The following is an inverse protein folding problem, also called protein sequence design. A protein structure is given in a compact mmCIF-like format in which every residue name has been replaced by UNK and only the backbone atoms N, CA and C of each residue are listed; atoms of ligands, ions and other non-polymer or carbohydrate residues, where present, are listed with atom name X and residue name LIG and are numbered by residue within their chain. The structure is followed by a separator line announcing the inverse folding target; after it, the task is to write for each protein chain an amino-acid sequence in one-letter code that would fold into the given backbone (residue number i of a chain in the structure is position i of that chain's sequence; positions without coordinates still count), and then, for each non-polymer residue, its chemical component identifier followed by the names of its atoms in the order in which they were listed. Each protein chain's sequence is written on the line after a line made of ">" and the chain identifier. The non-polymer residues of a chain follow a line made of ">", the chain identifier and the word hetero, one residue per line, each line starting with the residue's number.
data_IF_782987563854
#
_entry.id   IF_782987563854
#
_cell.length_a   1.000
_cell.length_b   1.000
_cell.length_c   1.000
_cell.angle_alpha   90.00
_cell.angle_beta   90.00
_cell.angle_gamma   90.00
#
_symmetry.space_group_name_H-M   'P 1'
#
loop_
_entity.id
_entity.type
_entity.pdbx_description
1 polymer ?
#
# COMPACT_ATOMS: atom_id res chain seq x y z
N UNK A 1 -14.29 -21.52 -8.71
CA UNK A 1 -13.64 -22.10 -8.41
C UNK A 1 -11.76 -21.84 -8.95
N UNK A 2 -12.07 -21.63 -10.60
CA UNK A 2 -10.80 -21.30 -11.01
C UNK A 2 -9.78 -19.60 -10.69
N UNK A 3 -10.62 -18.92 -9.65
CA UNK A 3 -9.96 -17.80 -9.20
C UNK A 3 -9.24 -18.01 -7.51
N UNK A 4 -9.72 -19.09 -7.09
CA UNK A 4 -9.22 -19.79 -5.65
C UNK A 4 -7.77 -20.23 -6.08
N UNK A 5 -7.43 -21.19 -7.13
CA UNK A 5 -6.06 -21.93 -7.70
C UNK A 5 -5.55 -20.91 -7.88
N UNK A 6 -5.60 -20.03 -8.44
CA UNK A 6 -4.94 -18.56 -9.21
C UNK A 6 -4.43 -17.49 -8.01
N UNK A 7 -4.96 -17.95 -6.87
CA UNK A 7 -4.25 -16.66 -5.44
C UNK A 7 -5.06 -15.52 -5.65
N UNK A 8 -5.52 -14.73 -7.01
CA UNK A 8 -6.15 -13.67 -7.58
C UNK A 8 -7.57 -12.98 -6.11
N UNK A 9 -7.65 -13.94 -5.57
CA UNK A 9 -9.04 -13.57 -5.12
C UNK A 9 -9.35 -12.32 -4.15
N UNK A 10 -8.12 -12.39 -3.80
CA UNK A 10 -7.86 -11.16 -2.90
C UNK A 10 -7.52 -9.67 -3.39
N UNK A 11 -7.44 -9.45 -4.76
CA UNK A 11 -7.26 -8.76 -5.43
C UNK A 11 -8.84 -7.99 -6.24
N UNK A 12 -9.29 -9.05 -6.29
CA UNK A 12 -10.83 -8.74 -6.62
C UNK A 12 -11.75 -7.92 -5.43
N UNK A 13 -11.71 -8.77 -4.34
CA UNK A 13 -11.92 -8.12 -3.22
C UNK A 13 -11.35 -6.69 -2.67
N UNK A 14 -12.19 -6.03 -2.36
CA UNK A 14 -12.05 -4.45 -1.78
C UNK A 14 -10.66 -4.43 -0.66
N UNK A 15 -9.52 -4.57 -1.02
CA UNK A 15 -8.03 -4.85 0.03
C UNK A 15 -7.87 -3.32 0.17
N UNK A 16 -7.11 -3.92 1.18
CA UNK A 16 -6.33 -2.47 1.79
C UNK A 16 -5.00 -1.91 0.88
N UNK A 17 -4.74 -2.64 -0.11
CA UNK A 17 -4.23 -1.77 -0.96
C UNK A 17 -4.84 -0.75 -1.52
N UNK A 18 -5.80 -0.80 -1.70
CA UNK A 18 -7.19 0.38 -2.44
C UNK A 18 -6.92 1.05 -1.58
N UNK A 19 -6.78 1.58 -0.46
CA UNK A 19 -7.12 2.61 0.68
C UNK A 19 -5.22 2.54 1.00
N UNK A 20 -4.20 2.16 0.78
CA UNK A 20 -3.29 2.98 0.38
C UNK A 20 -2.88 3.71 -1.10
N UNK A 21 -3.42 3.11 -2.40
CA UNK A 21 -3.36 3.83 -3.15
C UNK A 21 -3.91 5.50 -2.88
N UNK A 22 -5.29 4.94 -2.62
CA UNK A 22 -6.16 6.24 -2.22
C UNK A 22 -5.57 7.66 -1.06
N UNK A 23 -4.44 6.99 -0.49
CA UNK A 23 -4.00 7.47 0.68
C UNK A 23 -2.68 8.55 0.08
N UNK A 24 -2.23 7.60 -1.03
CA UNK A 24 -1.03 8.19 -1.67
C UNK A 24 -1.38 9.62 -2.55
N UNK A 25 -2.70 8.66 -3.22
CA UNK A 25 -3.04 9.90 -4.50
C UNK A 25 -3.54 11.10 -3.81
N UNK A 26 -3.95 11.47 -2.67
CA UNK A 26 -4.41 11.97 -2.20
C UNK A 26 -3.73 13.30 -2.01
N UNK A 27 -2.57 12.54 -0.94
CA UNK A 27 -1.13 13.06 -0.51
C UNK A 27 -0.56 13.76 -1.57
N UNK A 28 -0.67 13.12 -3.08
CA UNK A 28 0.17 13.64 -3.43
C UNK A 28 -0.78 14.88 -4.51
N UNK A 29 -1.60 14.80 -4.52
CA UNK A 29 -2.64 15.94 -5.19
C UNK A 29 -2.75 17.02 -4.37
N UNK A 30 -2.82 17.06 -3.05
CA UNK A 30 -2.64 18.08 -2.52
C UNK A 30 -0.93 18.65 -1.77
N UNK A 31 -0.03 17.84 -2.39
CA UNK A 31 1.40 18.51 -2.59
C UNK A 31 1.33 18.89 -3.75
N UNK A 32 0.70 19.01 -4.74
CA UNK A 32 0.50 19.90 -6.30
C UNK A 32 0.03 20.64 -6.01
N UNK A 33 -1.33 21.18 -5.42
CA UNK A 33 -1.89 22.35 -4.95
C UNK A 33 -1.86 23.11 -4.05
N UNK A 34 0.02 22.50 -3.93
CA UNK A 34 0.55 23.70 -2.47
C UNK A 34 -0.14 23.77 -1.11
N UNK A 35 -0.43 22.80 -1.02
CA UNK A 35 -1.10 22.57 0.18
C UNK A 35 -0.61 22.81 1.17
N UNK A 36 -0.32 23.11 2.66
CA UNK A 36 0.11 23.14 3.92
C UNK A 36 0.49 20.93 4.10
N UNK A 37 1.37 20.68 4.27
CA UNK A 37 1.64 18.98 4.26
C UNK A 37 0.50 18.83 5.64
N UNK A 38 0.62 19.40 6.67
CA UNK A 38 -0.61 19.17 7.63
C UNK A 38 -1.63 18.38 7.39
N UNK A 39 -2.26 19.98 6.58
CA UNK A 39 -3.56 19.65 6.21
C UNK A 39 -3.91 18.57 5.15
N UNK A 40 -2.97 18.16 4.68
CA UNK A 40 -3.07 17.27 3.14
C UNK A 40 -3.30 15.96 3.68
N UNK A 41 -2.16 15.86 4.77
CA UNK A 41 -2.43 14.24 5.75
C UNK A 41 -3.54 14.22 6.01
N UNK A 42 -3.99 15.32 7.01
CA UNK A 42 -5.60 15.35 8.06
C UNK A 42 -6.81 14.65 7.04
N UNK A 43 -6.75 15.60 5.86
CA UNK A 43 -7.69 14.92 5.04
C UNK A 43 -7.85 14.03 4.14
N UNK A 44 -6.45 13.23 3.52
CA UNK A 44 -6.21 12.31 3.25
C UNK A 44 -6.59 11.06 4.69
N UNK A 45 -6.26 10.85 5.49
CA UNK A 45 -6.67 10.31 6.50
C UNK A 45 -8.11 10.20 6.90
N UNK A 46 -9.26 11.45 7.04
CA UNK A 46 -10.65 11.57 7.12
C UNK A 46 -10.86 11.03 5.75
N UNK A 47 -10.93 10.88 4.79
CA UNK A 47 -11.38 10.30 3.40
C UNK A 47 -11.28 9.12 3.80
N UNK A 48 -9.97 8.10 3.98
CA UNK A 48 -9.54 6.99 4.08
C UNK A 48 -10.87 6.29 5.00
N UNK A 49 -10.76 7.17 6.02
CA UNK A 49 -11.91 6.20 7.38
C UNK A 49 -13.39 6.70 6.36
N UNK A 50 -13.82 7.62 5.98
CA UNK A 50 -15.39 7.80 4.89
C UNK A 50 -15.19 6.08 3.89
N UNK A 51 -14.23 6.28 3.70
CA UNK A 51 -13.95 5.20 2.32
C UNK A 51 -14.59 3.71 3.47
N UNK A 52 -13.28 3.91 4.62
CA UNK A 52 -14.12 2.76 5.37
C UNK A 52 -15.03 2.49 5.78
N UNK A 53 -16.03 3.57 6.20
CA UNK A 53 -17.42 3.74 6.59
C UNK A 53 -18.01 3.29 5.03
N UNK A 54 -17.60 3.63 3.45
CA UNK A 54 -18.94 3.31 2.87
C UNK A 54 -18.02 1.94 2.50
N UNK A 55 -17.16 1.55 2.42
CA UNK A 55 -17.30 -0.14 2.39
C UNK A 55 -17.62 -0.97 3.46
N UNK A 56 -18.82 -0.69 4.61
CA UNK A 56 -19.29 -1.31 5.45
C UNK A 56 -18.12 -1.86 6.26
N UNK A 57 -17.28 -1.60 6.84
CA UNK A 57 -16.44 -1.33 7.51
C UNK A 57 -15.36 -2.79 7.67
N UNK A 58 -15.40 -3.15 6.12
CA UNK A 58 -14.46 -4.66 6.03
C UNK A 58 -13.26 -4.72 6.75
N UNK A 59 -13.11 -5.67 7.38
CA UNK A 59 -11.84 -5.73 8.40
C UNK A 59 -10.49 -5.50 7.81
N UNK A 60 -10.37 -5.96 6.23
CA UNK A 60 -8.97 -5.32 5.55
C UNK A 60 -8.93 -3.66 5.69
N UNK A 61 -10.07 -2.88 5.31
CA UNK A 61 -9.91 -1.81 4.94
C UNK A 61 -10.12 -0.72 6.10
N UNK A 62 -10.35 -1.41 7.04
CA UNK A 62 -10.57 -0.81 8.57
C UNK A 62 -9.04 -0.58 9.45
N UNK A 63 -8.60 -1.90 8.97
CA UNK A 63 -7.43 -2.12 9.47
C UNK A 63 -5.82 -0.87 8.61
N UNK A 64 -6.12 -1.21 7.40
CA UNK A 64 -5.66 -0.19 6.45
C UNK A 64 -5.43 1.10 6.88
N UNK A 65 -7.05 1.61 6.93
CA UNK A 65 -7.34 3.08 7.22
C UNK A 65 -6.83 3.11 8.72
N UNK A 66 -7.01 2.63 9.82
CA UNK A 66 -6.41 2.71 11.08
C UNK A 66 -4.94 2.72 11.51
N UNK A 67 -4.55 2.33 10.41
CA UNK A 67 -3.05 2.02 10.28
C UNK A 67 -2.23 3.35 9.67
N UNK A 68 -2.98 3.77 9.12
CA UNK A 68 -2.96 5.22 8.36
C UNK A 68 -3.06 6.15 8.76
N UNK A 69 -4.64 6.44 9.67
CA UNK A 69 -4.72 7.59 10.61
C UNK A 69 -3.56 7.27 12.22
N UNK A 70 -3.06 6.67 12.78
CA UNK A 70 -2.39 6.08 13.64
C UNK A 70 -0.35 6.87 12.83
N UNK A 71 -0.33 6.67 11.54
CA UNK A 71 0.64 6.90 11.38
C UNK A 71 0.42 8.64 10.81
N UNK A 72 -0.45 9.27 10.38
CA UNK A 72 -0.79 10.80 10.31
C UNK A 72 -0.16 11.04 11.84
N UNK A 73 -1.44 10.84 12.79
CA UNK A 73 -1.00 10.98 13.83
C UNK A 73 0.22 11.09 14.42
N UNK A 74 1.14 10.20 14.29
CA UNK A 74 2.14 10.48 14.80
C UNK A 74 3.27 11.56 14.52
N UNK A 75 2.66 11.62 12.95
CA UNK A 75 3.55 12.83 12.02
C UNK A 75 3.32 14.13 12.81
N UNK A 76 2.09 14.08 12.78
CA UNK A 76 1.40 15.42 13.23
C UNK A 76 1.46 16.48 14.68
N UNK A 77 2.30 14.82 15.20
CA UNK A 77 2.98 14.78 16.94
C UNK A 77 4.35 14.81 16.76
N UNK A 78 5.55 15.25 15.37
CA UNK A 78 6.32 15.14 15.44
C UNK A 78 7.11 14.11 15.54
N UNK A 79 6.20 12.70 16.04
CA UNK A 79 7.22 11.75 16.85
C UNK A 79 7.46 10.42 15.72
N UNK A 80 8.62 10.45 15.31
CA UNK A 80 8.84 9.14 14.79
C UNK A 80 8.43 8.25 15.16
N UNK A 81 7.22 7.63 14.51
CA UNK A 81 6.74 6.08 14.76
C UNK A 81 7.72 5.08 14.44
N UNK A 82 8.05 4.11 14.89
CA UNK A 82 8.48 2.67 14.55
C UNK A 82 7.23 1.97 13.95
N UNK A 83 7.80 1.33 12.90
CA UNK A 83 6.86 0.46 12.17
C UNK A 83 6.37 -0.33 13.10
N UNK A 84 7.24 -0.73 13.98
CA UNK A 84 6.44 -2.12 15.29
C UNK A 84 5.42 -1.83 15.79
N UNK A 85 5.82 -0.01 16.21
CA UNK A 85 5.06 0.59 17.24
C UNK A 85 3.71 0.94 16.38
N UNK A 86 3.34 0.96 15.34
CA UNK A 86 2.31 1.40 14.70
C UNK A 86 1.57 0.01 14.32
N UNK A 87 2.38 -0.89 14.21
CA UNK A 87 1.48 -2.94 13.73
C UNK A 87 0.96 -2.88 15.41
N UNK A 88 1.85 -2.72 16.67
CA UNK A 88 1.36 -2.84 17.97
C UNK A 88 0.04 -2.24 18.43
N UNK A 89 0.09 -0.90 18.22
CA UNK A 89 -0.77 -0.13 18.60
C UNK A 89 -2.02 -0.28 17.56
N UNK A 90 -2.06 -0.66 16.20
CA UNK A 90 -2.89 -0.99 15.75
C UNK A 90 -3.77 -2.16 15.83
N UNK A 91 -2.78 -3.32 16.16
CA UNK A 91 -3.19 -4.59 16.96
C UNK A 91 -4.44 -4.82 17.77
N UNK A 92 -3.52 -4.05 19.14
CA UNK A 92 -3.99 -2.98 20.65
C UNK A 92 -5.91 -2.94 20.32
N UNK A 93 -5.76 -1.77 19.20
CA UNK A 93 -6.89 -1.04 19.22
C UNK A 93 -8.35 -1.71 18.63
N UNK A 94 -7.87 -2.46 18.16
CA UNK A 94 -8.76 -3.82 16.77
C UNK A 94 -9.26 -4.49 18.15
N UNK A 95 -7.89 -5.25 18.58
CA UNK A 95 -8.13 -6.50 19.85
C UNK A 95 -8.84 -5.52 21.01
N UNK A 96 -9.40 -4.68 21.32
CA UNK A 96 -9.62 -4.01 21.97
C UNK A 96 -11.51 -4.04 21.50
N UNK A 97 -11.45 -3.28 20.24
CA UNK A 97 -12.45 -3.31 19.63
C UNK A 97 -13.66 -4.65 19.36
N UNK A 98 -12.61 -5.26 18.42
CA UNK A 98 -13.11 -6.78 18.70
C UNK A 98 -12.09 -7.94 18.79
N UNK A 99 -12.05 -8.98 19.65
CA UNK A 99 -11.08 -9.73 20.53
C UNK A 99 -11.11 -10.73 19.52
N UNK A 100 -11.75 -10.86 18.17
CA UNK A 100 -11.87 -12.78 17.41
C UNK A 100 -10.86 -12.05 16.33
N UNK A 101 -10.51 -10.72 15.91
CA UNK A 101 -9.53 -10.25 15.17
C UNK A 101 -7.88 -11.10 15.74
N UNK A 102 -8.06 -11.42 17.19
CA UNK A 102 -6.87 -12.24 17.27
C UNK A 102 -7.01 -13.85 16.52
N UNK A 103 -7.65 -13.89 16.18
CA UNK A 103 -8.09 -15.30 15.73
C UNK A 103 -8.37 -14.84 14.01
N UNK A 104 -8.39 -14.23 13.98
CA UNK A 104 -7.95 -13.70 12.06
C UNK A 104 -6.89 -14.15 10.91
N UNK A 105 -6.93 -14.90 10.55
CA UNK A 105 -5.91 -15.46 9.78
C UNK A 105 -5.67 -14.36 8.80
N UNK A 106 -6.45 -13.68 7.99
CA UNK A 106 -6.30 -12.12 7.43
C UNK A 106 -5.96 -11.01 7.91
N UNK A 107 -6.11 -10.96 9.69
CA UNK A 107 -5.54 -9.94 9.94
C UNK A 107 -3.62 -10.29 10.32
N UNK A 108 -3.59 -11.44 10.39
CA UNK A 108 -2.43 -11.79 10.79
C UNK A 108 -1.72 -11.68 9.26
N UNK A 109 -1.97 -12.43 8.29
CA UNK A 109 -1.28 -12.05 7.16
C UNK A 109 -1.08 -10.69 6.62
N UNK A 110 -2.02 -9.56 7.15
CA UNK A 110 -1.90 -7.89 6.90
C UNK A 110 -0.88 -7.51 7.44
N UNK A 111 -0.65 -7.88 8.87
CA UNK A 111 0.19 -7.53 9.78
C UNK A 111 1.80 -8.20 9.13
N UNK A 112 1.67 -9.49 8.80
CA UNK A 112 3.01 -10.25 8.50
C UNK A 112 3.52 -9.41 7.28
N UNK A 113 2.93 -8.92 5.89
CA UNK A 113 2.98 -8.43 5.07
C UNK A 113 3.43 -7.08 5.50
N UNK A 114 2.74 -6.05 5.86
CA UNK A 114 3.64 -4.97 6.24
C UNK A 114 4.78 -4.71 7.03
N UNK A 115 4.89 -5.80 8.27
CA UNK A 115 6.24 -6.31 8.87
C UNK A 115 7.09 -6.57 7.57
N UNK A 116 6.88 -7.38 6.98
CA UNK A 116 8.16 -7.86 5.91
C UNK A 116 8.33 -6.34 5.03
N UNK A 117 7.49 -5.85 4.23
CA UNK A 117 7.40 -4.19 3.56
C UNK A 117 8.37 -3.47 4.20
N UNK A 118 8.05 -3.12 5.55
CA UNK A 118 8.92 -2.17 6.43
C UNK A 118 10.45 -2.79 6.55
N UNK A 119 10.71 -4.26 6.52
CA UNK A 119 11.93 -5.17 6.98
C UNK A 119 12.88 -4.56 5.84
N UNK A 120 11.89 -5.19 4.62
CA UNK A 120 12.89 -4.93 3.38
C UNK A 120 13.28 -3.65 2.93
N UNK A 121 12.71 -2.50 3.13
CA UNK A 121 12.58 -1.15 3.33
C UNK A 121 13.53 -0.67 3.63
N UNK A 122 13.84 -1.08 5.08
CA UNK A 122 14.68 -0.13 6.14
C UNK A 122 16.01 -0.30 5.49
N UNK A 123 16.33 -1.71 4.60
CA UNK A 123 17.43 -2.12 4.02
C UNK A 123 17.70 -1.40 2.61
N UNK A 124 16.92 -0.22 2.18
CA UNK A 124 17.43 -0.02 0.70
C UNK A 124 17.48 1.55 1.31
N UNK A 125 16.99 2.19 1.98
CA UNK A 125 17.05 3.91 2.65
C UNK A 125 18.50 4.09 2.58
N UNK A 126 19.45 2.77 2.77
CA UNK A 126 20.98 3.62 3.07
C UNK A 126 21.63 3.45 1.41
N UNK A 127 21.29 2.70 0.63
CA UNK A 127 21.24 2.74 -0.85
C UNK A 127 21.32 4.14 -1.70
N UNK A 128 20.08 5.05 -1.24
CA UNK A 128 19.16 5.83 -2.16
C UNK A 128 20.18 7.44 -2.24
N UNK A 129 21.18 7.41 -0.76
CA UNK A 129 21.88 8.77 -0.48
C UNK A 129 23.01 8.90 -1.15
N UNK A 130 23.25 8.07 -2.23
CA UNK A 130 24.30 8.19 -3.24
C UNK A 130 24.67 8.59 -4.24
N UNK A 131 23.15 9.01 -4.98
CA UNK A 131 23.15 9.24 -6.11
C UNK A 131 23.37 10.95 -6.49
N UNK A 132 24.16 10.96 -7.18
CA UNK A 132 24.52 12.37 -7.78
C UNK A 132 23.74 13.08 -8.57
N UNK A 133 23.30 14.61 -8.34
CA UNK A 133 22.01 15.33 -9.03
C UNK A 133 22.58 15.08 -10.87
N UNK A 134 21.17 15.33 -11.11
CA UNK A 134 21.42 14.93 -12.60
C UNK A 134 21.42 16.02 -13.58
N UNK A 135 22.14 17.33 -13.19
CA UNK A 135 22.31 18.53 -14.23
C UNK A 135 23.05 18.41 -15.04
N UNK A 136 23.56 17.47 -15.08
CA UNK A 136 24.94 17.44 -16.77
C UNK A 136 24.83 16.55 -17.81
N UNK A 137 23.41 15.37 -17.93
CA UNK A 137 23.53 14.18 -18.16
C UNK A 137 23.43 14.48 -19.51
N UNK A 138 23.59 13.59 -20.48
CA UNK A 138 23.08 13.45 -22.33
C UNK A 138 22.26 12.84 -22.07
N UNK A 139 20.83 12.63 -23.41
CA UNK A 139 20.03 11.70 -24.02
C UNK A 139 20.59 10.62 -24.08
N UNK A 140 21.58 9.90 -23.83
CA UNK A 140 21.70 8.43 -24.23
C UNK A 140 21.83 7.82 -22.67
N UNK A 141 22.64 9.26 -21.92
CA UNK A 141 23.06 8.71 -20.13
C UNK A 141 21.53 8.74 -19.37
N UNK A 142 20.85 9.91 -19.61
CA UNK A 142 19.33 9.72 -18.90
C UNK A 142 18.44 8.69 -19.60
N UNK A 143 18.41 7.52 -20.85
CA UNK A 143 17.67 6.69 -20.99
C UNK A 143 18.91 5.27 -20.20
N UNK A 144 19.66 5.36 -20.01
CA UNK A 144 20.91 4.36 -19.46
C UNK A 144 19.89 4.26 -17.76
N UNK A 145 19.92 5.53 -17.37
CA UNK A 145 19.68 6.04 -16.04
C UNK A 145 18.19 5.27 -15.75
N UNK A 146 17.56 5.91 -16.67
CA UNK A 146 16.22 5.47 -16.33
C UNK A 146 16.24 3.32 -16.80
N UNK A 147 17.00 3.18 -17.53
CA UNK A 147 16.58 1.63 -17.40
C UNK A 147 17.11 0.90 -16.44
N UNK A 148 18.45 1.70 -15.61
CA UNK A 148 18.92 0.99 -14.84
C UNK A 148 18.09 1.19 -13.11
N UNK A 149 16.88 2.25 -13.43
CA UNK A 149 16.66 2.87 -11.92
C UNK A 149 14.88 1.51 -12.39
N UNK A 150 14.42 1.44 -13.68
CA UNK A 150 13.65 0.48 -13.57
C UNK A 150 14.04 -0.90 -12.99
N UNK A 151 15.41 -1.47 -13.63
CA UNK A 151 15.39 -2.46 -13.11
C UNK A 151 15.58 -2.50 -11.36
N UNK A 152 16.35 -1.69 -11.19
CA UNK A 152 16.58 -1.31 -9.48
C UNK A 152 15.13 -1.24 -8.91
N UNK A 153 13.94 -0.86 -9.41
CA UNK A 153 12.55 -0.92 -9.19
C UNK A 153 12.19 -2.15 -8.95
N UNK A 154 12.40 -2.90 -10.20
CA UNK A 154 12.16 -4.63 -10.28
C UNK A 154 12.74 -5.21 -9.39
N UNK A 155 14.14 -5.15 -9.38
CA UNK A 155 14.60 -5.98 -8.20
C UNK A 155 14.17 -5.66 -6.73
N UNK A 156 13.31 -4.49 -6.70
CA UNK A 156 13.13 -4.39 -4.99
C UNK A 156 11.42 -4.75 -5.32
N UNK A 157 10.91 -4.45 -5.89
CA UNK A 157 9.58 -5.05 -6.08
C UNK A 157 9.44 -6.48 -6.03
N UNK A 158 10.44 -7.39 -6.47
CA UNK A 158 10.92 -8.83 -6.52
C UNK A 158 11.11 -9.27 -5.08
N UNK A 159 12.33 -8.71 -4.34
CA UNK A 159 12.64 -8.61 -3.26
C UNK A 159 11.20 -8.84 -2.22
N UNK A 160 11.06 -7.25 -2.11
CA UNK A 160 9.80 -7.27 -1.39
C UNK A 160 8.44 -8.46 -1.47
N UNK A 161 8.55 -9.03 -2.62
CA UNK A 161 7.16 -10.01 -2.82
C UNK A 161 7.62 -11.15 -2.89
N UNK A 162 9.21 -11.59 -2.51
CA UNK A 162 9.19 -12.64 -1.56
C UNK A 162 9.26 -12.66 -0.18
N UNK A 163 9.88 -11.52 0.29
CA UNK A 163 10.02 -11.33 1.71
C UNK A 163 8.32 -11.64 2.11
N UNK A 164 7.38 -11.31 1.90
CA UNK A 164 6.24 -11.05 2.22
C UNK A 164 5.74 -12.84 2.03
N UNK A 165 5.63 -13.42 0.71
CA UNK A 165 5.19 -14.61 0.39
C UNK A 165 5.97 -15.62 1.43
N UNK A 166 7.83 -15.42 1.73
CA UNK A 166 7.96 -16.16 2.99
C UNK A 166 7.58 -16.09 4.01
N UNK A 167 7.75 -14.85 4.57
CA UNK A 167 6.88 -14.58 5.84
C UNK A 167 5.69 -15.00 6.07
N UNK A 168 4.71 -14.80 4.96
CA UNK A 168 3.35 -15.43 4.88
C UNK A 168 3.12 -16.95 4.81
N UNK A 169 4.21 -18.02 4.42
CA UNK A 169 4.15 -18.85 3.68
C UNK A 169 3.87 -19.77 4.69
N UNK A 170 4.20 -20.11 5.95
CA UNK A 170 4.04 -21.23 7.03
C UNK A 170 2.37 -20.90 7.50
N UNK A 171 2.01 -19.22 7.28
CA UNK A 171 0.38 -19.13 7.71
C UNK A 171 -0.07 -19.86 6.95
N UNK A 172 -0.09 -19.33 5.61
CA UNK A 172 -0.76 -19.67 4.26
C UNK A 172 -0.83 -21.48 4.10
N UNK A 173 0.55 -22.06 4.53
CA UNK A 173 0.47 -23.60 4.47
C UNK A 173 -0.45 -24.30 5.76
N UNK A 174 -0.29 -24.03 6.91
CA UNK A 174 -1.02 -24.45 7.73
C UNK A 174 -2.78 -24.17 7.71
N UNK A 175 -3.13 -23.42 7.17
CA UNK A 175 -4.46 -22.91 7.21
C UNK A 175 -5.21 -23.23 5.38
N UNK A 176 -4.38 -23.49 4.63
CA UNK A 176 -5.22 -23.31 3.60
C UNK A 176 -4.34 -24.75 2.73
N UNK A 177 -3.45 -25.22 3.13
CA UNK A 177 -2.88 -26.52 2.55
C UNK A 177 -1.92 -26.53 1.33
N UNK A 178 -1.91 -24.91 0.75
CA UNK A 178 -2.09 -24.51 -0.40
C UNK A 178 -0.48 -23.64 -0.14
N UNK A 179 0.24 -24.01 -1.23
CA UNK A 179 1.76 -22.99 -1.38
C UNK A 179 1.94 -22.69 -3.21
N UNK A 180 1.09 -21.72 -3.63
CA UNK A 180 1.49 -21.15 -5.06
C UNK A 180 2.74 -20.09 -4.99
N UNK A 181 3.51 -20.65 -5.54
CA UNK A 181 4.31 -19.91 -5.84
C UNK A 181 4.09 -18.86 -7.25
N UNK A 182 2.88 -19.48 -7.83
CA UNK A 182 2.28 -18.36 -9.44
C UNK A 182 1.92 -17.34 -8.48
N UNK A 183 1.36 -17.11 -7.67
CA UNK A 183 0.68 -16.36 -7.11
C UNK A 183 1.48 -14.85 -6.87
N UNK A 184 2.94 -15.45 -6.78
CA UNK A 184 4.33 -14.07 -6.87
C UNK A 184 4.30 -13.46 -8.19
N UNK A 185 4.41 -14.62 -9.13
CA UNK A 185 4.86 -13.70 -10.28
C UNK A 185 3.41 -12.94 -10.86
N UNK A 186 2.42 -13.35 -10.68
CA UNK A 186 0.92 -12.98 -11.22
C UNK A 186 1.16 -11.79 -10.51
N UNK A 187 1.04 -11.36 -9.13
CA UNK A 187 0.84 -10.26 -7.98
C UNK A 187 2.06 -9.14 -8.65
N UNK A 188 3.43 -9.78 -9.44
CA UNK A 188 4.48 -8.83 -9.63
C UNK A 188 3.84 -7.79 -11.20
N UNK A 189 3.32 -8.23 -11.81
CA UNK A 189 2.17 -8.13 -13.15
C UNK A 189 1.00 -7.17 -12.46
N UNK A 190 0.06 -8.07 -11.61
CA UNK A 190 -1.47 -7.62 -11.56
C UNK A 190 -1.13 -6.34 -10.68
N UNK A 191 -0.20 -5.77 -9.69
CA UNK A 191 -0.11 -4.90 -8.58
C UNK A 191 0.25 -3.39 -8.95
N UNK A 192 1.16 -3.35 -9.92
CA UNK A 192 1.13 -2.21 -10.99
C UNK A 192 -0.17 -1.56 -11.88
N UNK A 193 -0.50 -2.66 -12.72
CA UNK A 193 -1.89 -2.60 -13.58
C UNK A 193 -3.19 -2.23 -12.33
N UNK A 194 -3.21 -2.94 -11.27
CA UNK A 194 -4.22 -2.79 -10.38
C UNK A 194 -4.30 -1.34 -10.27
N UNK A 195 -3.05 -0.41 -9.46
CA UNK A 195 -2.61 0.78 -9.54
C UNK A 195 -2.79 1.58 -10.21
N UNK A 196 -2.49 1.02 -11.86
CA UNK A 196 -2.95 2.40 -12.59
C UNK A 196 -4.36 2.45 -13.07
N UNK A 197 -4.70 1.32 -13.06
CA UNK A 197 -6.63 1.13 -13.18
C UNK A 197 -7.23 2.56 -12.30
N UNK A 198 -7.23 1.89 -10.87
CA UNK A 198 -7.35 2.69 -9.30
C UNK A 198 -7.08 4.47 -9.54
N UNK A 199 -5.81 4.30 -10.38
CA UNK A 199 -5.59 6.02 -9.82
C UNK A 199 -6.38 6.49 -11.10
N UNK A 200 -6.19 5.86 -12.44
CA UNK A 200 -7.28 6.27 -13.69
C UNK A 200 -8.93 6.39 -12.86
N UNK A 201 -9.14 5.67 -12.27
CA UNK A 201 -10.42 5.61 -11.41
C UNK A 201 -10.93 6.86 -10.89
N UNK A 202 -9.93 7.23 -10.18
CA UNK A 202 -10.16 8.15 -8.89
C UNK A 202 -9.79 9.52 -9.55
N UNK A 203 -9.00 9.66 -10.81
CA UNK A 203 -9.33 10.71 -11.42
C UNK A 203 -10.13 11.14 -12.59
N UNK A 204 -10.71 10.13 -13.04
CA UNK A 204 -12.11 10.12 -13.49
C UNK A 204 -13.55 10.75 -12.66
N UNK A 205 -13.53 10.19 -11.68
CA UNK A 205 -14.25 10.39 -10.45
C UNK A 205 -14.15 11.84 -9.79
N UNK A 206 -12.86 12.15 -9.76
CA UNK A 206 -12.70 13.44 -9.30
C UNK A 206 -12.86 14.68 -10.26
N UNK A 207 -12.16 14.46 -12.00
CA UNK A 207 -12.92 15.38 -12.83
C UNK A 207 -14.48 15.39 -12.95
N UNK A 208 -15.16 13.72 -12.92
CA UNK A 208 -16.76 14.11 -12.98
C UNK A 208 -17.28 14.96 -12.11
N UNK A 209 -16.59 14.95 -10.79
CA UNK A 209 -17.81 15.82 -10.12
C UNK A 209 -17.34 16.79 -9.85
N UNK A 210 -16.05 17.42 -10.85
CA UNK A 210 -16.05 19.32 -10.63
C UNK A 210 -16.43 19.75 -12.34
N UNK A 211 -16.84 18.56 -13.05
CA UNK A 211 -17.41 18.95 -14.11
C UNK A 211 -18.33 18.02 -15.09
N UNK A 212 -20.10 18.59 -14.18
CA UNK A 212 -20.79 17.40 -14.14
C UNK A 212 -21.54 17.49 -15.62
N UNK A 213 -21.51 18.85 -16.72
CA UNK A 213 -22.22 18.70 -17.83
C UNK A 213 -21.66 17.98 -18.88
N UNK A 214 -19.93 17.83 -18.59
CA UNK A 214 -19.44 17.06 -19.76
C UNK A 214 -19.80 15.42 -19.60
N UNK A 215 -20.38 15.20 -18.93
CA UNK A 215 -20.48 13.10 -18.25
C UNK A 215 -22.40 12.85 -19.04
N UNK A 216 -22.85 14.23 -19.52
CA UNK A 216 -24.01 13.88 -19.66
C UNK A 216 -24.08 13.34 -21.22
#
# INVERSE_FOLDING_TARGET
>A
RQYTVSGTMHLLAISGLHVGILYVFIVRIFHLLLVPRSRGLIIAAVVCLLYAFLTDLRPSVLRSSLFIVLSVLGQLLCREMRLSTLIGLTVLILAVVDPAVAFDVGAWLSFLAVAALGWVSAGSERDESRAAPPDALTLPQRLLLMALAVGQWTVRCCRQMLAVTLLSAPLIASQFHLVTLTGMVVNLVLIPLTTAVLIAGYIFVAVGSLLPPLAA
#
